data_IF_527941073425
#
_entry.id   IF_527941073425
#
_cell.length_a   1.000
_cell.length_b   1.000
_cell.length_c   1.000
_cell.angle_alpha   90.00
_cell.angle_beta   90.00
_cell.angle_gamma   90.00
#
_symmetry.space_group_name_H-M   'P 1'
#
loop_
_entity.id
_entity.type
_entity.pdbx_description
1 polymer ?
#
# COMPACT_ATOMS: atom_id res chain seq x y z
N UNK A 1 7.83 18.07 -10.43
CA UNK A 1 7.38 16.42 -10.26
C UNK A 1 6.63 16.42 -9.02
N UNK A 2 5.58 16.13 -8.53
CA UNK A 2 4.96 15.98 -7.22
C UNK A 2 5.27 14.89 -7.31
N UNK A 3 5.77 14.42 -5.62
CA UNK A 3 6.21 13.38 -5.22
C UNK A 3 5.24 13.28 -3.84
N UNK A 4 4.75 11.97 -3.83
CA UNK A 4 3.49 11.41 -3.45
C UNK A 4 4.42 10.14 -2.00
N UNK A 5 3.56 10.35 -1.03
CA UNK A 5 3.61 9.64 0.24
C UNK A 5 2.06 8.73 0.67
N UNK A 6 2.41 7.75 0.27
CA UNK A 6 1.15 6.74 0.76
C UNK A 6 1.01 6.52 1.88
N UNK A 7 -0.11 6.43 2.56
CA UNK A 7 -0.34 5.85 3.53
C UNK A 7 -0.84 4.87 3.89
N UNK A 8 -0.62 4.09 4.76
CA UNK A 8 -1.08 2.65 4.99
C UNK A 8 -3.09 2.44 4.13
N UNK A 9 -4.23 3.00 4.54
CA UNK A 9 -5.24 2.88 3.47
C UNK A 9 -5.15 2.47 2.29
N UNK A 10 -4.42 4.03 1.78
CA UNK A 10 -3.66 3.60 0.13
C UNK A 10 -3.42 2.15 0.15
N UNK A 11 -2.41 1.87 0.44
CA UNK A 11 -1.23 0.53 0.29
C UNK A 11 -2.35 -0.97 0.35
N UNK A 12 -3.16 -0.67 1.48
CA UNK A 12 -4.40 -1.67 1.77
C UNK A 12 -5.03 -2.13 0.38
N UNK A 13 -5.88 -0.76 0.04
CA UNK A 13 -6.80 -0.70 -0.97
C UNK A 13 -6.72 -1.02 -1.92
N UNK A 14 -5.22 -0.31 -2.42
CA UNK A 14 -4.14 -1.06 -3.90
C UNK A 14 -4.25 -2.39 -3.66
N UNK A 15 -3.52 -3.27 -2.73
CA UNK A 15 -3.23 -4.64 -2.48
C UNK A 15 -4.75 -4.96 -2.55
N UNK A 16 -5.64 -4.67 -2.19
CA UNK A 16 -6.77 -5.14 -2.64
C UNK A 16 -7.69 -5.02 -3.80
N UNK A 17 -7.08 -4.32 -4.92
CA UNK A 17 -7.55 -3.73 -5.93
C UNK A 17 -8.97 -2.97 -6.16
N UNK A 18 -8.67 -2.24 -5.11
CA UNK A 18 -10.11 -1.44 -4.79
C UNK A 18 -9.87 -0.12 -5.29
N UNK A 19 -10.73 0.73 -5.58
CA UNK A 19 -11.28 2.53 -6.05
C UNK A 19 -10.08 2.38 -7.03
N UNK A 20 -9.41 2.28 -8.07
CA UNK A 20 -8.68 2.52 -9.12
C UNK A 20 -6.98 2.53 -8.81
N UNK A 21 -6.97 2.29 -7.66
CA UNK A 21 -5.71 3.48 -7.21
C UNK A 21 -4.41 2.67 -8.08
N UNK A 22 -4.87 1.53 -8.47
CA UNK A 22 -3.20 0.83 -9.43
C UNK A 22 -3.65 2.19 -11.13
N UNK A 23 -4.34 2.24 -11.18
CA UNK A 23 -4.34 2.90 -12.75
C UNK A 23 -3.67 4.38 -12.18
N UNK A 24 -3.89 4.80 -10.70
CA UNK A 24 -3.95 6.26 -10.63
C UNK A 24 -2.22 6.51 -10.27
N UNK A 25 -1.69 5.30 -9.17
CA UNK A 25 -0.02 5.40 -9.68
C UNK A 25 0.64 5.26 -11.10
N UNK A 26 -0.35 4.52 -11.66
CA UNK A 26 0.65 4.19 -13.17
C UNK A 26 0.31 5.86 -13.87
N UNK A 27 -0.80 6.37 -13.65
CA UNK A 27 -0.98 7.92 -14.05
C UNK A 27 -0.20 8.82 -13.47
N UNK A 28 0.60 8.81 -12.06
CA UNK A 28 1.52 9.51 -11.84
C UNK A 28 2.77 9.85 -11.43
N UNK A 29 3.05 8.20 -12.29
CA UNK A 29 4.13 7.27 -12.20
C UNK A 29 4.63 6.78 -10.44
N UNK A 30 5.35 5.55 -10.60
CA UNK A 30 5.38 4.56 -9.35
C UNK A 30 6.67 5.28 -9.03
N UNK A 31 7.66 5.87 -9.58
CA UNK A 31 8.68 6.43 -9.04
C UNK A 31 8.21 8.12 -8.57
N UNK A 32 7.27 8.59 -8.52
CA UNK A 32 6.80 9.77 -7.62
C UNK A 32 6.34 8.73 -6.78
N UNK A 33 5.62 7.76 -6.02
CA UNK A 33 5.07 7.21 -4.86
C UNK A 33 5.96 7.17 -3.82
N UNK A 34 6.06 6.82 -2.82
CA UNK A 34 7.20 6.67 -1.63
C UNK A 34 5.87 5.88 -0.60
N UNK A 35 6.34 5.36 0.77
CA UNK A 35 6.11 4.74 1.56
C UNK A 35 6.82 5.45 3.10
N UNK A 36 6.05 5.58 3.74
CA UNK A 36 6.68 5.60 5.04
C UNK A 36 7.63 4.14 5.88
N UNK A 37 8.49 4.48 6.81
CA UNK A 37 8.70 2.87 7.08
C UNK A 37 7.91 2.52 8.29
N UNK A 38 7.06 3.83 8.80
CA UNK A 38 6.05 3.52 9.86
C UNK A 38 4.98 2.80 9.32
N UNK A 39 4.86 2.87 7.57
CA UNK A 39 3.41 2.69 6.77
C UNK A 39 3.67 1.10 6.49
N UNK A 40 4.94 0.79 6.47
CA UNK A 40 5.46 -0.60 6.14
C UNK A 40 5.28 -1.61 7.61
N UNK A 41 5.60 -1.00 8.84
CA UNK A 41 5.78 -1.70 10.25
C UNK A 41 4.05 -1.66 9.95
N UNK A 42 3.19 -1.03 10.02
CA UNK A 42 1.86 -1.03 10.08
C UNK A 42 1.16 -1.91 9.09
N UNK A 43 1.69 -2.16 7.60
CA UNK A 43 1.30 -2.94 7.13
C UNK A 43 1.85 -4.13 7.68
N UNK A 44 3.31 -4.47 7.76
CA UNK A 44 3.91 -6.12 8.80
C UNK A 44 2.83 -6.48 9.84
N UNK A 45 2.36 -5.54 10.56
CA UNK A 45 1.73 -5.40 12.04
C UNK A 45 0.14 -6.54 11.55
N UNK A 46 -0.46 -5.53 10.43
CA UNK A 46 -1.35 -6.13 9.86
C UNK A 46 -1.69 -7.62 9.54
N UNK A 47 -0.40 -7.81 8.37
CA UNK A 47 -0.39 -8.98 7.74
C UNK A 47 -0.28 -10.47 9.12
N UNK A 48 0.57 -10.04 10.04
CA UNK A 48 0.78 -10.79 11.40
C UNK A 48 -0.69 -11.35 12.04
N UNK A 49 -1.24 -9.99 12.29
CA UNK A 49 -2.42 -9.86 13.10
C UNK A 49 -3.61 -10.78 12.31
N UNK A 50 -3.86 -10.51 10.79
CA UNK A 50 -4.46 -11.21 9.79
C UNK A 50 -4.82 -12.69 10.56
N UNK A 51 -6.04 -13.19 9.93
CA UNK A 51 -6.55 -14.35 9.69
C UNK A 51 -5.55 -15.07 9.10
N UNK A 52 -5.36 -16.43 9.13
CA UNK A 52 -4.11 -17.70 8.55
C UNK A 52 -4.30 -17.63 6.86
N UNK A 53 -5.34 -17.05 6.34
CA UNK A 53 -5.78 -16.78 4.92
C UNK A 53 -4.81 -15.95 4.10
N UNK A 54 -4.50 -14.67 4.97
CA UNK A 54 -3.64 -13.38 4.66
C UNK A 54 -2.43 -14.37 5.33
N UNK A 55 -1.78 -14.82 5.65
CA UNK A 55 -0.18 -14.61 6.17
C UNK A 55 0.46 -15.87 5.04
N UNK A 56 1.67 -14.88 4.34
CA UNK A 56 2.31 -16.12 3.66
C UNK A 56 3.02 -17.24 4.76
N UNK A 57 2.81 -18.41 4.19
CA UNK A 57 3.22 -19.50 4.75
C UNK A 57 5.21 -19.41 4.22
#
# INVERSE_FOLDING_TARGET
>A
MKKYLLDTNICIHYLKNEYQIAEKIKEVGFENCFISELTLAELLFGVKNSSEQHQEK
#
